data_IF_993027083065
#
_entry.id   IF_993027083065
#
_cell.length_a   1.000
_cell.length_b   1.000
_cell.length_c   1.000
_cell.angle_alpha   90.00
_cell.angle_beta   90.00
_cell.angle_gamma   90.00
#
_symmetry.space_group_name_H-M   'P 1'
#
loop_
_entity.id
_entity.type
_entity.pdbx_description
1 polymer ?
#
# COMPACT_ATOMS: atom_id res chain seq x y z
N UNK A 1 -33.38 2.16 19.91
CA UNK A 1 -33.82 1.82 18.38
C UNK A 1 -32.48 2.24 17.44
N UNK A 2 -32.38 3.34 17.89
CA UNK A 2 -31.59 3.86 16.68
C UNK A 2 -30.10 2.96 16.58
N UNK A 3 -29.25 2.82 17.95
CA UNK A 3 -28.38 1.83 18.00
C UNK A 3 -27.96 0.46 16.63
N UNK A 4 -29.90 -0.16 17.12
CA UNK A 4 -29.53 -1.25 15.97
C UNK A 4 -29.67 -1.09 14.59
N UNK A 5 -29.75 0.33 13.87
CA UNK A 5 -29.65 0.99 12.66
C UNK A 5 -28.54 0.95 12.29
N UNK A 6 -27.55 1.79 13.15
CA UNK A 6 -25.90 1.63 12.87
C UNK A 6 -25.12 0.48 12.92
N UNK A 7 -25.57 -0.46 13.48
CA UNK A 7 -25.04 -1.74 14.01
C UNK A 7 -25.53 -2.57 12.70
N UNK A 8 -26.54 -2.79 12.05
CA UNK A 8 -26.95 -3.03 10.76
C UNK A 8 -26.27 -2.17 9.31
N UNK A 9 -26.17 -1.35 9.55
CA UNK A 9 -25.80 0.04 8.10
C UNK A 9 -24.14 -0.88 8.25
N UNK A 10 -23.29 -1.16 9.96
CA UNK A 10 -22.15 -1.39 9.53
C UNK A 10 -22.06 -2.42 8.97
N UNK A 11 -22.80 -3.73 9.23
CA UNK A 11 -22.92 -4.75 8.57
C UNK A 11 -23.28 -4.77 7.44
N UNK A 12 -24.23 -4.22 6.85
CA UNK A 12 -24.59 -4.25 5.19
C UNK A 12 -23.33 -3.81 4.71
N UNK A 13 -22.27 -2.48 4.82
CA UNK A 13 -21.12 -2.41 4.22
C UNK A 13 -20.26 -2.99 4.71
N UNK A 14 -19.64 -4.23 5.54
CA UNK A 14 -19.17 -4.96 5.58
C UNK A 14 -18.94 -6.26 4.32
N UNK A 15 -20.73 -6.59 4.40
CA UNK A 15 -21.10 -7.72 3.82
C UNK A 15 -20.52 -7.21 1.98
N UNK A 16 -21.15 -5.73 1.88
CA UNK A 16 -20.78 -5.00 0.42
C UNK A 16 -19.28 -5.19 0.28
N UNK A 17 -18.37 -4.87 0.94
CA UNK A 17 -17.11 -4.56 0.88
C UNK A 17 -16.43 -5.98 0.87
N UNK A 18 -16.88 -6.82 1.50
CA UNK A 18 -16.71 -8.53 1.50
C UNK A 18 -16.92 -9.10 0.27
N UNK A 19 -17.70 -8.52 -0.10
CA UNK A 19 -18.78 -9.40 -1.53
C UNK A 19 -18.08 -8.44 -2.95
N UNK A 20 -17.57 -7.51 -2.74
CA UNK A 20 -16.87 -6.56 -3.61
C UNK A 20 -15.61 -7.10 -3.60
N UNK A 21 -15.12 -7.57 -2.46
CA UNK A 21 -13.40 -8.32 -2.53
C UNK A 21 -13.43 -9.50 -3.03
N UNK A 22 -14.64 -10.23 -2.63
CA UNK A 22 -14.43 -12.01 -3.44
C UNK A 22 -15.07 -11.80 -4.82
N UNK A 23 -15.74 -10.69 -5.64
CA UNK A 23 -16.02 -10.19 -6.65
C UNK A 23 -14.60 -9.94 -7.83
N UNK A 24 -13.62 -8.89 -7.00
CA UNK A 24 -12.86 -8.47 -7.91
C UNK A 24 -11.38 -9.64 -8.08
N UNK A 25 -11.79 -10.94 -7.96
CA UNK A 25 -10.78 -12.43 -8.13
C UNK A 25 -11.53 -12.45 -9.18
N UNK A 26 -12.48 -12.13 -9.59
CA UNK A 26 -12.79 -12.80 -11.15
C UNK A 26 -12.34 -12.35 -12.34
N UNK A 27 -10.98 -12.54 -12.69
CA UNK A 27 -10.18 -12.62 -13.76
C UNK A 27 -10.59 -13.62 -14.65
N UNK A 28 -11.28 -13.05 -15.64
CA UNK A 28 -11.17 -13.77 -16.86
C UNK A 28 -9.79 -13.84 -17.54
N UNK A 29 -9.35 -15.48 -17.46
CA UNK A 29 -8.03 -15.31 -17.64
C UNK A 29 -8.12 -15.82 -19.17
N UNK A 30 -7.82 -14.91 -20.21
CA UNK A 30 -7.23 -15.13 -21.50
C UNK A 30 -6.29 -16.28 -21.51
N UNK A 31 -7.24 -17.41 -22.34
CA UNK A 31 -6.33 -18.29 -22.61
C UNK A 31 -5.42 -18.35 -24.07
N UNK A 32 -4.09 -18.08 -23.64
CA UNK A 32 -3.26 -17.61 -24.28
C UNK A 32 -1.68 -17.85 -24.23
N UNK A 33 -0.98 -19.28 -24.63
CA UNK A 33 0.64 -19.62 -24.27
C UNK A 33 0.85 -19.54 -23.07
N UNK A 34 1.41 -20.26 -22.92
CA UNK A 34 2.36 -20.58 -21.14
C UNK A 34 3.35 -19.22 -21.36
N UNK A 35 2.61 -18.81 -20.33
CA UNK A 35 2.74 -17.08 -19.87
C UNK A 35 4.56 -16.96 -19.21
N UNK A 36 5.43 -16.91 -20.39
CA UNK A 36 7.13 -16.68 -19.99
C UNK A 36 7.09 -14.76 -19.60
N UNK A 37 6.62 -15.11 -18.90
CA UNK A 37 6.58 -13.42 -18.18
C UNK A 37 8.05 -13.14 -18.50
N UNK A 38 7.77 -11.86 -19.58
CA UNK A 38 8.87 -11.12 -20.26
C UNK A 38 9.93 -10.76 -19.45
N UNK A 39 11.46 -11.17 -19.46
CA UNK A 39 12.31 -10.35 -18.94
C UNK A 39 12.16 -8.82 -18.84
N UNK A 40 11.50 -8.51 -19.68
CA UNK A 40 11.25 -6.61 -19.75
C UNK A 40 10.33 -6.31 -19.17
N UNK A 41 9.18 -7.20 -18.96
CA UNK A 41 8.27 -6.63 -17.97
C UNK A 41 8.71 -7.24 -16.39
N UNK A 42 9.62 -7.74 -16.53
CA UNK A 42 10.25 -7.98 -14.98
C UNK A 42 10.96 -6.91 -14.62
N UNK A 43 11.93 -6.64 -15.32
CA UNK A 43 13.00 -5.26 -15.59
C UNK A 43 12.36 -4.11 -15.21
N UNK A 44 11.24 -4.02 -16.09
CA UNK A 44 10.14 -2.65 -15.68
C UNK A 44 9.21 -2.71 -14.33
N UNK A 45 9.03 -4.07 -13.92
CA UNK A 45 8.38 -3.74 -12.32
C UNK A 45 9.44 -3.89 -11.40
N UNK A 46 10.45 -4.04 -11.38
CA UNK A 46 11.92 -3.66 -10.70
C UNK A 46 12.30 -2.57 -10.40
N UNK A 47 12.67 -1.71 -12.02
CA UNK A 47 12.73 -0.64 -11.87
C UNK A 47 11.16 0.56 -10.77
N UNK A 48 10.29 0.08 -11.11
CA UNK A 48 9.05 0.71 -11.10
C UNK A 48 8.99 0.43 -9.19
N UNK A 49 9.28 -0.59 -8.45
CA UNK A 49 9.66 -1.16 -7.26
C UNK A 49 10.39 -0.43 -6.35
N UNK A 50 11.39 -0.12 -7.18
CA UNK A 50 12.43 0.71 -6.34
C UNK A 50 11.96 1.96 -6.59
N UNK A 51 11.51 2.44 -7.44
CA UNK A 51 10.80 4.42 -7.50
C UNK A 51 10.00 4.39 -5.95
N UNK A 52 9.28 3.18 -6.39
CA UNK A 52 8.49 3.44 -4.78
C UNK A 52 9.05 3.47 -3.66
N UNK A 53 9.91 2.70 -3.47
CA UNK A 53 10.86 2.37 -2.20
C UNK A 53 11.29 3.94 -2.19
N UNK A 54 11.61 4.87 -3.19
CA UNK A 54 12.17 6.30 -2.47
C UNK A 54 11.29 7.02 -2.30
N UNK A 55 9.85 6.26 -1.93
CA UNK A 55 8.60 7.66 -1.69
C UNK A 55 8.46 7.43 -0.45
N UNK A 56 8.94 6.41 0.59
CA UNK A 56 8.82 6.83 1.81
C UNK A 56 10.18 7.66 2.49
N UNK A 57 11.35 7.50 1.76
CA UNK A 57 12.37 8.43 2.11
C UNK A 57 12.47 9.78 1.80
N UNK A 58 11.52 10.29 0.71
CA UNK A 58 11.00 11.69 0.07
C UNK A 58 10.34 12.10 0.87
N UNK A 59 9.04 11.24 1.82
CA UNK A 59 8.08 12.00 2.71
C UNK A 59 8.98 12.46 3.86
N UNK A 60 10.04 11.46 4.50
CA UNK A 60 10.60 11.82 5.57
C UNK A 60 11.42 12.83 5.19
N UNK A 61 11.97 13.12 4.22
CA UNK A 61 12.54 14.25 3.83
C UNK A 61 12.34 15.68 3.91
N UNK A 62 10.70 15.89 3.11
CA UNK A 62 9.94 16.81 3.58
C UNK A 62 9.07 17.01 4.74
N UNK A 63 9.19 16.26 5.98
CA UNK A 63 8.69 16.40 7.15
C UNK A 63 10.08 16.53 7.89
N UNK A 64 11.07 16.44 8.28
CA UNK A 64 12.30 17.03 8.05
C UNK A 64 12.63 18.39 8.09
N UNK A 65 12.19 18.95 6.71
CA UNK A 65 11.91 20.19 6.30
C UNK A 65 11.27 21.26 7.39
N UNK A 66 10.35 20.80 7.59
CA UNK A 66 9.42 21.41 8.51
C UNK A 66 9.76 21.46 9.76
N UNK A 67 10.27 20.33 10.55
CA UNK A 67 10.36 20.36 11.73
C UNK A 67 11.99 21.22 12.36
N UNK A 68 11.61 21.42 13.39
CA UNK A 68 13.04 22.45 14.29
C UNK A 68 14.29 21.80 14.12
N UNK A 69 15.79 22.13 13.61
CA UNK A 69 16.16 21.42 13.36
C UNK A 69 17.05 20.81 14.39
N UNK A 70 16.98 20.90 15.83
CA UNK A 70 17.40 19.93 16.96
C UNK A 70 16.34 18.61 17.01
N UNK A 71 15.19 18.53 16.28
CA UNK A 71 14.59 17.68 16.42
C UNK A 71 14.50 16.54 14.81
N UNK A 72 15.46 17.35 13.97
CA UNK A 72 15.50 16.35 12.66
C UNK A 72 15.59 15.13 12.76
N UNK A 73 16.68 14.83 13.00
CA UNK A 73 17.69 13.42 13.36
C UNK A 73 16.72 12.18 13.99
N UNK A 74 15.96 12.84 15.10
CA UNK A 74 14.81 11.99 15.54
C UNK A 74 13.33 11.54 15.01
N UNK A 75 13.02 12.48 13.91
CA UNK A 75 12.26 12.31 12.95
C UNK A 75 12.43 11.35 11.99
N UNK A 76 13.78 11.71 11.23
CA UNK A 76 14.23 10.74 10.43
C UNK A 76 14.93 9.34 10.62
N UNK A 77 14.97 8.74 12.04
CA UNK A 77 14.67 7.93 12.45
C UNK A 77 13.44 7.22 12.64
N UNK A 78 12.42 7.78 13.11
CA UNK A 78 11.37 7.27 12.79
C UNK A 78 10.75 7.04 11.32
N UNK A 79 11.16 7.81 10.62
CA UNK A 79 10.46 7.17 9.45
C UNK A 79 11.59 6.67 8.88
N UNK A 80 12.86 6.24 9.07
CA UNK A 80 13.58 4.94 8.63
C UNK A 80 13.42 3.56 9.16
N UNK A 81 12.60 3.88 10.39
CA UNK A 81 12.07 3.13 10.95
C UNK A 81 10.63 2.05 10.46
N UNK A 82 9.92 3.28 10.26
CA UNK A 82 8.58 2.83 9.38
C UNK A 82 8.71 2.15 7.79
N UNK A 83 9.67 2.67 7.15
CA UNK A 83 10.39 1.93 6.29
C UNK A 83 10.35 0.34 6.36
N UNK A 84 11.25 0.48 7.39
CA UNK A 84 12.01 -0.98 7.13
C UNK A 84 10.83 -2.29 8.12
N UNK A 85 10.30 -1.47 8.68
CA UNK A 85 8.98 -2.57 9.22
C UNK A 85 7.72 -2.10 8.13
N UNK A 86 7.51 -1.46 7.56
CA UNK A 86 6.38 -1.86 6.26
C UNK A 86 6.91 -2.58 5.45
N UNK A 87 8.50 -2.71 4.85
CA UNK A 87 8.96 -3.68 4.46
C UNK A 87 9.24 -5.27 4.68
N UNK A 88 8.54 -5.47 5.91
CA UNK A 88 9.19 -6.62 7.17
C UNK A 88 7.51 -7.41 7.79
N UNK A 89 6.55 -6.70 7.35
CA UNK A 89 5.30 -6.86 7.56
C UNK A 89 4.57 -6.99 6.59
#
# INVERSE_FOLDING_TARGET
MEHKFRTIRRFANIAIVVGLMVFAKTAFAQDGDSEMVSAVDTVWVLIAAFLVFFMQAGFGFLEAGFVRSKNVVNIMAENLMDTTMTTVA
#
